data_IF_583922585854
#
_entry.id   IF_583922585854
#
_cell.length_a   1.000
_cell.length_b   1.000
_cell.length_c   1.000
_cell.angle_alpha   90.00
_cell.angle_beta   90.00
_cell.angle_gamma   90.00
#
_symmetry.space_group_name_H-M   'P 1'
#
loop_
_entity.id
_entity.type
_entity.pdbx_description
1 polymer ?
#
# COMPACT_ATOMS: atom_id res chain seq x y z
N UNK A 1 -28.29 -50.36 -8.76
CA UNK A 1 -27.50 -50.56 -7.48
C UNK A 1 -25.52 -49.94 -7.22
N UNK A 2 -25.11 -50.30 -9.07
CA UNK A 2 -23.71 -49.63 -8.52
C UNK A 2 -23.48 -48.62 -9.04
N UNK A 3 -24.35 -47.61 -10.19
CA UNK A 3 -24.14 -46.13 -9.95
C UNK A 3 -24.09 -45.48 -8.71
N UNK A 4 -24.86 -45.82 -7.72
CA UNK A 4 -24.79 -44.91 -6.41
C UNK A 4 -23.53 -44.89 -5.84
N UNK A 5 -23.14 -45.55 -5.97
CA UNK A 5 -21.18 -45.43 -5.34
C UNK A 5 -20.22 -45.04 -5.64
N UNK A 6 -20.45 -44.78 -7.29
CA UNK A 6 -20.00 -44.04 -7.84
C UNK A 6 -19.99 -42.31 -7.98
N UNK A 7 -21.39 -42.01 -8.17
CA UNK A 7 -21.91 -40.61 -7.97
C UNK A 7 -21.45 -40.52 -6.16
N UNK A 8 -21.15 -41.30 -5.13
CA UNK A 8 -20.92 -40.75 -4.04
C UNK A 8 -19.71 -40.62 -3.73
N UNK A 9 -18.35 -41.47 -4.47
CA UNK A 9 -17.25 -41.19 -4.23
C UNK A 9 -16.70 -39.74 -5.17
N UNK A 10 -17.69 -39.52 -6.62
CA UNK A 10 -17.59 -38.09 -6.83
C UNK A 10 -17.75 -37.06 -6.08
N UNK A 11 -19.09 -36.98 -5.41
CA UNK A 11 -19.38 -36.21 -4.89
C UNK A 11 -18.73 -35.96 -3.50
N UNK A 12 -17.84 -36.81 -2.79
CA UNK A 12 -17.02 -36.65 -1.51
C UNK A 12 -15.87 -36.50 -2.37
N UNK A 13 -15.65 -37.04 -3.02
CA UNK A 13 -14.15 -35.69 -4.10
C UNK A 13 -14.06 -34.89 -4.31
N UNK A 14 -15.29 -34.37 -4.78
CA UNK A 14 -15.53 -32.70 -5.28
C UNK A 14 -15.41 -32.04 -3.80
N UNK A 15 -16.11 -32.39 -2.78
CA UNK A 15 -16.36 -31.97 -1.73
C UNK A 15 -14.90 -31.40 -1.08
N UNK A 16 -13.85 -32.37 -1.20
CA UNK A 16 -12.64 -32.33 -0.58
C UNK A 16 -12.02 -31.36 -0.92
N UNK A 17 -11.94 -31.65 -2.39
CA UNK A 17 -11.37 -30.50 -3.69
C UNK A 17 -11.51 -28.65 -3.22
N UNK A 18 -12.96 -28.76 -2.99
CA UNK A 18 -13.50 -27.26 -2.65
C UNK A 18 -13.37 -26.96 -1.46
N UNK A 19 -13.03 -27.51 -0.74
CA UNK A 19 -12.95 -27.24 0.90
C UNK A 19 -10.95 -26.67 1.10
N UNK A 20 -10.37 -27.57 0.52
CA UNK A 20 -8.97 -27.60 0.00
C UNK A 20 -8.80 -26.47 -0.94
N UNK A 21 -9.53 -26.10 -1.61
CA UNK A 21 -9.67 -24.42 -2.46
C UNK A 21 -9.78 -23.65 -1.28
N UNK A 22 -10.93 -23.70 -0.69
CA UNK A 22 -11.46 -22.45 0.42
C UNK A 22 -10.04 -22.38 1.34
N UNK A 23 -9.55 -23.25 1.88
CA UNK A 23 -8.24 -23.44 2.60
C UNK A 23 -7.20 -22.95 2.17
N UNK A 24 -7.22 -22.81 0.76
CA UNK A 24 -5.61 -21.93 0.28
C UNK A 24 -6.35 -20.75 -0.17
N UNK A 25 -7.03 -20.47 -0.27
CA UNK A 25 -7.75 -18.99 -0.21
C UNK A 25 -6.74 -18.18 0.68
N UNK A 26 -5.77 -17.27 0.33
CA UNK A 26 -4.92 -16.70 1.49
C UNK A 26 -5.60 -15.43 1.84
N UNK A 27 -5.75 -16.16 3.29
CA UNK A 27 -6.48 -14.28 4.13
C UNK A 27 -5.64 -13.18 4.08
N UNK A 28 -6.20 -12.37 3.42
CA UNK A 28 -5.30 -11.07 3.17
C UNK A 28 -5.07 -10.46 4.32
N UNK A 29 -3.38 -11.04 4.75
CA UNK A 29 -2.87 -10.40 5.89
C UNK A 29 -3.30 -8.70 5.72
N UNK A 30 -3.61 -8.35 6.96
CA UNK A 30 -3.93 -7.15 6.67
C UNK A 30 -2.71 -6.28 7.48
N UNK A 31 -1.53 -6.51 6.50
CA UNK A 31 0.03 -6.64 6.85
C UNK A 31 -0.01 -5.05 5.69
N UNK A 32 -1.08 -4.53 5.01
CA UNK A 32 -1.18 -3.22 4.48
C UNK A 32 -1.56 -2.26 5.24
N UNK A 33 -0.54 -2.02 6.48
CA UNK A 33 -0.34 -0.76 6.75
C UNK A 33 1.27 -0.49 5.58
N UNK A 34 0.70 -0.15 4.79
CA UNK A 34 1.90 0.86 3.88
C UNK A 34 2.40 1.45 4.57
N UNK A 35 3.75 1.24 4.89
CA UNK A 35 5.04 2.47 5.05
C UNK A 35 4.80 3.27 6.90
N UNK A 36 3.48 3.29 7.20
CA UNK A 36 2.88 4.79 8.42
C UNK A 36 2.16 4.51 9.58
N UNK A 37 1.95 2.84 9.81
CA UNK A 37 0.90 2.38 10.74
C UNK A 37 2.00 1.76 11.82
N UNK A 38 2.09 1.96 13.01
CA UNK A 38 2.76 1.15 13.97
C UNK A 38 1.72 0.27 14.69
N UNK A 39 2.22 -1.04 15.35
CA UNK A 39 1.52 -1.71 15.99
C UNK A 39 0.65 -1.05 17.31
N UNK A 40 1.54 0.19 17.27
CA UNK A 40 0.37 1.11 18.28
C UNK A 40 -0.68 1.37 17.89
N UNK A 41 -0.69 2.31 16.76
CA UNK A 41 -1.45 3.44 16.58
C UNK A 41 -2.49 2.03 15.48
N UNK A 42 -2.01 0.89 15.44
CA UNK A 42 -3.05 0.19 14.60
C UNK A 42 -3.67 -0.75 16.12
N UNK A 43 -3.48 -0.74 17.28
CA UNK A 43 -3.83 -1.58 18.49
C UNK A 43 -4.85 -0.44 19.02
N UNK A 44 -4.05 0.70 19.02
CA UNK A 44 -5.07 1.91 20.28
C UNK A 44 -5.98 2.98 19.62
N UNK A 45 -5.70 3.03 18.21
CA UNK A 45 -6.53 3.87 17.33
C UNK A 45 -7.39 3.69 16.11
N UNK A 46 -7.17 1.95 15.58
CA UNK A 46 -7.53 1.30 14.51
C UNK A 46 -8.60 0.86 15.44
N UNK A 47 -8.21 -0.39 16.80
CA UNK A 47 -8.84 -1.06 16.96
C UNK A 47 -9.57 -0.72 18.03
N UNK A 48 -9.22 0.72 18.43
CA UNK A 48 -10.24 1.85 20.03
C UNK A 48 -9.71 1.06 21.23
N UNK A 49 -8.63 0.39 21.36
CA UNK A 49 -8.40 -0.23 22.39
C UNK A 49 -7.97 0.80 23.99
N UNK A 50 -7.23 2.05 23.51
CA UNK A 50 -7.11 3.48 24.24
C UNK A 50 -6.73 4.13 22.93
N UNK A 51 -8.03 5.06 22.20
CA UNK A 51 -7.74 5.88 21.30
C UNK A 51 -7.54 7.55 22.06
N UNK A 52 -6.32 8.00 21.75
CA UNK A 52 -5.49 9.45 21.88
C UNK A 52 -5.53 10.34 21.13
N UNK A 53 -6.02 10.12 19.54
CA UNK A 53 -5.44 10.93 18.78
C UNK A 53 -6.71 12.30 19.20
N UNK A 54 -7.68 11.88 19.29
CA UNK A 54 -8.65 13.15 19.99
C UNK A 54 -8.16 13.73 21.03
N UNK A 55 -7.61 13.41 21.93
CA UNK A 55 -8.00 13.64 23.77
C UNK A 55 -6.86 14.20 23.87
N UNK A 56 -7.08 15.65 23.77
CA UNK A 56 -6.50 17.04 24.17
C UNK A 56 -5.88 17.22 23.25
N UNK A 57 -4.95 18.55 23.48
CA UNK A 57 -4.24 19.47 22.03
C UNK A 57 -2.93 18.96 21.77
N UNK A 58 -2.37 18.21 22.90
CA UNK A 58 -1.22 17.70 22.65
C UNK A 58 -1.01 16.31 21.48
N UNK A 59 -2.07 15.35 21.46
CA UNK A 59 -2.15 14.25 20.84
C UNK A 59 -2.86 15.14 19.61
N UNK A 60 -3.97 15.62 19.84
CA UNK A 60 -4.39 16.19 18.56
C UNK A 60 -3.48 16.54 17.31
N UNK A 61 -2.70 17.90 18.39
CA UNK A 61 -1.49 18.38 17.26
C UNK A 61 -0.30 17.63 16.52
N UNK A 62 0.03 16.30 17.39
CA UNK A 62 0.83 15.23 17.03
C UNK A 62 0.40 14.06 16.37
N UNK A 63 -1.08 13.64 16.41
CA UNK A 63 -1.81 12.37 15.47
C UNK A 63 -1.44 12.47 13.84
N UNK A 64 -1.17 13.67 13.38
CA UNK A 64 -1.01 13.67 11.68
C UNK A 64 -0.17 12.14 11.19
N UNK A 65 0.90 12.38 12.35
CA UNK A 65 1.52 10.58 12.19
C UNK A 65 1.30 10.06 12.77
N UNK A 66 2.08 8.89 12.90
CA UNK A 66 2.33 7.39 13.61
C UNK A 66 3.80 7.86 14.32
N UNK A 67 3.75 8.41 15.83
CA UNK A 67 4.99 9.08 16.75
C UNK A 67 4.54 8.60 17.73
N UNK A 68 3.97 7.60 18.04
CA UNK A 68 3.78 7.26 18.99
C UNK A 68 5.22 6.72 20.01
N UNK A 69 6.07 6.01 19.34
CA UNK A 69 7.59 5.73 20.18
C UNK A 69 8.27 7.04 20.35
N UNK A 70 8.06 7.86 19.47
CA UNK A 70 8.87 9.27 19.77
C UNK A 70 8.73 9.59 21.28
N UNK A 71 7.48 9.74 21.70
CA UNK A 71 7.10 10.31 22.88
C UNK A 71 6.67 9.37 23.78
N UNK A 72 6.42 7.47 23.51
CA UNK A 72 6.33 7.05 25.02
C UNK A 72 7.35 5.58 24.91
N UNK A 73 8.39 5.25 23.67
CA UNK A 73 9.16 4.88 23.31
C UNK A 73 8.10 3.21 23.31
N UNK A 74 9.10 2.24 23.33
CA UNK A 74 8.06 0.76 22.58
C UNK A 74 8.21 0.09 21.43
N UNK A 75 8.20 -0.63 21.22
CA UNK A 75 8.48 -1.05 19.81
C UNK A 75 7.40 -1.56 18.87
N UNK A 76 7.52 -0.65 18.01
CA UNK A 76 6.56 -0.30 16.72
C UNK A 76 6.18 -1.35 15.62
N UNK A 77 7.19 -2.26 15.96
CA UNK A 77 7.07 -3.35 14.75
C UNK A 77 6.47 -4.74 15.71
N UNK A 78 6.57 -4.88 16.74
CA UNK A 78 5.96 -6.14 17.44
C UNK A 78 3.97 -6.36 17.31
N UNK A 79 3.92 -7.00 17.06
CA UNK A 79 2.49 -7.69 16.94
C UNK A 79 1.45 -7.88 18.34
N UNK A 80 2.92 -8.20 19.55
CA UNK A 80 2.24 -8.55 20.62
C UNK A 80 2.12 -7.29 21.52
N UNK A 81 1.35 -7.39 22.63
CA UNK A 81 1.32 -6.19 23.49
C UNK A 81 2.23 -6.08 24.34
N UNK A 82 3.05 -6.89 24.61
CA UNK A 82 3.56 -7.47 26.06
C UNK A 82 5.27 -7.01 24.86
N UNK A 83 5.57 -7.15 23.90
CA UNK A 83 6.64 -6.70 23.11
C UNK A 83 6.48 -5.51 22.57
N UNK A 84 5.63 -5.17 22.40
CA UNK A 84 4.89 -3.79 21.75
C UNK A 84 5.13 -2.29 23.13
N UNK A 85 4.85 -3.18 23.75
CA UNK A 85 5.19 -2.76 25.14
C UNK A 85 6.46 -2.32 26.18
N UNK A 86 7.52 -2.91 25.54
CA UNK A 86 8.81 -3.19 26.22
C UNK A 86 9.73 -1.41 25.92
N UNK A 87 10.11 -1.39 27.25
CA UNK A 87 11.03 -0.08 26.87
C UNK A 87 9.94 1.11 27.00
N UNK A 88 8.64 1.13 27.50
CA UNK A 88 8.11 2.34 27.43
C UNK A 88 8.12 3.25 28.66
N UNK A 89 8.27 4.37 28.20
CA UNK A 89 8.83 5.62 29.18
C UNK A 89 7.45 6.23 29.06
N UNK A 90 6.82 6.96 30.38
CA UNK A 90 5.89 7.97 30.33
C UNK A 90 6.15 9.59 29.66
N UNK A 91 5.22 9.59 29.25
CA UNK A 91 5.51 10.55 28.40
C UNK A 91 6.15 12.22 29.02
N UNK A 92 7.17 12.57 27.94
CA UNK A 92 7.62 13.72 28.51
C UNK A 92 8.93 13.43 29.59
N UNK A 93 9.01 12.20 30.26
CA UNK A 93 10.43 12.01 30.79
C UNK A 93 11.51 12.20 30.88
N UNK A 94 11.68 12.44 29.13
CA UNK A 94 12.92 13.22 28.92
C UNK A 94 12.45 14.23 27.38
N UNK A 95 11.73 15.30 27.89
CA UNK A 95 11.55 16.05 26.76
C UNK A 95 12.70 16.20 25.81
N UNK A 96 13.57 16.37 26.04
CA UNK A 96 14.73 17.08 24.88
C UNK A 96 14.85 15.50 23.92
N UNK A 97 14.78 14.45 24.69
CA UNK A 97 14.78 13.33 23.61
C UNK A 97 13.64 13.18 23.04
N UNK A 98 12.34 13.17 23.37
CA UNK A 98 11.31 13.36 22.74
C UNK A 98 11.11 14.43 21.80
N UNK A 99 11.24 15.16 21.74
CA UNK A 99 11.01 16.61 20.71
C UNK A 99 12.39 16.79 20.13
N UNK A 100 13.26 16.77 19.76
CA UNK A 100 14.30 17.37 19.53
C UNK A 100 14.11 16.91 18.06
N UNK A 101 14.33 15.36 17.65
CA UNK A 101 14.27 14.70 16.45
C UNK A 101 13.78 15.90 15.89
N UNK A 102 12.44 16.43 15.93
CA UNK A 102 11.47 17.38 15.38
C UNK A 102 11.56 18.96 15.11
N UNK A 103 12.06 19.39 16.54
CA UNK A 103 12.19 20.95 16.78
C UNK A 103 13.51 21.30 17.11
N UNK A 104 14.47 20.71 16.25
CA UNK A 104 15.87 21.01 16.74
C UNK A 104 16.09 22.46 17.30
N UNK A 105 15.25 23.36 16.59
CA UNK A 105 15.63 25.03 16.61
C UNK A 105 14.36 25.59 17.64
N UNK A 106 13.24 25.07 18.56
CA UNK A 106 12.37 25.50 18.66
C UNK A 106 11.68 24.77 20.12
N UNK A 107 12.53 23.74 20.35
CA UNK A 107 12.39 22.98 21.21
C UNK A 107 11.93 23.53 22.70
N UNK A 108 12.53 24.08 23.37
CA UNK A 108 12.28 25.18 24.58
C UNK A 108 11.20 25.89 24.12
N UNK A 109 10.72 26.51 23.14
CA UNK A 109 9.72 27.30 22.99
C UNK A 109 8.03 26.25 22.85
N UNK A 110 8.25 25.44 22.23
CA UNK A 110 7.48 24.70 22.07
C UNK A 110 6.98 23.53 23.15
N UNK A 111 7.94 23.05 24.11
CA UNK A 111 7.65 22.20 24.66
C UNK A 111 7.41 23.32 26.35
N UNK A 112 7.79 24.51 26.31
CA UNK A 112 7.04 25.32 27.27
C UNK A 112 5.65 25.45 27.60
N UNK A 113 4.82 25.52 26.19
CA UNK A 113 3.54 25.33 25.84
C UNK A 113 2.93 24.32 27.24
N UNK A 114 3.44 23.19 26.88
CA UNK A 114 3.14 21.69 27.20
C UNK A 114 3.24 21.62 28.59
N UNK A 115 4.52 22.34 29.04
CA UNK A 115 5.36 22.10 30.62
C UNK A 115 4.20 22.39 31.30
N UNK A 116 3.83 24.34 31.03
CA UNK A 116 2.93 25.04 31.47
C UNK A 116 1.94 24.35 31.89
N UNK A 117 1.30 23.82 31.03
CA UNK A 117 0.10 23.56 30.89
C UNK A 117 -0.04 22.18 31.84
N UNK A 118 0.82 21.19 31.69
CA UNK A 118 1.25 19.71 32.63
C UNK A 118 1.76 20.55 34.27
N UNK A 119 1.97 21.60 34.60
CA UNK A 119 3.13 21.96 35.36
C UNK A 119 3.86 20.89 35.73
N UNK A 120 4.79 20.72 34.72
CA UNK A 120 6.46 20.21 34.57
C UNK A 120 7.30 20.89 33.98
N UNK A 121 8.65 21.08 35.19
CA UNK A 121 9.55 21.69 34.52
C UNK A 121 10.49 20.99 33.61
N UNK A 122 10.39 22.04 32.54
CA UNK A 122 11.40 21.42 31.24
C UNK A 122 12.67 21.65 31.78
N UNK A 123 13.58 20.36 31.68
CA UNK A 123 14.95 20.34 31.93
C UNK A 123 15.50 19.27 33.23
N UNK A 124 14.47 18.87 34.32
CA UNK A 124 14.45 17.97 35.52
C UNK A 124 15.05 16.90 35.00
N UNK A 125 14.71 15.96 33.73
CA UNK A 125 15.22 14.55 33.67
C UNK A 125 16.68 14.48 33.67
N UNK A 126 17.33 14.65 32.90
CA UNK A 126 18.19 15.03 32.34
C UNK A 126 19.83 15.31 33.43
N UNK A 127 19.71 15.48 34.64
CA UNK A 127 20.62 15.59 35.69
C UNK A 127 21.19 14.31 35.91
N UNK A 128 22.13 13.70 35.32
CA UNK A 128 23.23 12.78 35.71
C UNK A 128 23.92 13.26 36.61
N UNK A 129 23.82 11.94 37.45
CA UNK A 129 24.45 12.31 38.95
C UNK A 129 25.22 12.61 39.02
N UNK A 130 25.89 14.11 39.25
CA UNK A 130 27.03 14.52 39.76
C UNK A 130 26.92 13.86 41.25
N UNK A 131 27.40 13.17 41.85
CA UNK A 131 27.92 12.80 43.10
C UNK A 131 28.58 13.51 43.73
N UNK A 132 27.67 13.99 44.96
CA UNK A 132 28.06 14.87 46.21
C UNK A 132 29.03 14.43 46.51
N UNK A 133 30.76 15.05 46.11
CA UNK A 133 31.63 15.32 47.14
C UNK A 133 31.51 15.91 47.78
N UNK A 134 30.94 15.71 49.42
CA UNK A 134 31.15 16.68 50.05
C UNK A 134 32.37 17.11 50.79
N UNK A 135 32.59 18.62 50.59
CA UNK A 135 34.17 18.90 51.58
C UNK A 135 33.68 20.52 51.86
N UNK A 136 33.41 21.25 52.67
CA UNK A 136 32.96 22.45 52.43
C UNK A 136 34.37 23.81 52.83
N UNK A 137 33.99 25.00 52.24
CA UNK A 137 34.37 26.13 53.08
C UNK A 137 33.46 27.01 53.10
N UNK A 138 33.16 27.77 54.32
CA UNK A 138 32.14 29.07 54.23
C UNK A 138 33.07 29.96 54.14
N UNK A 139 32.36 31.15 53.23
CA UNK A 139 33.11 32.24 53.26
C UNK A 139 32.06 33.26 52.23
N UNK A 140 31.79 34.04 53.39
CA UNK A 140 30.84 35.54 53.05
C UNK A 140 30.66 36.28 51.44
N UNK A 141 30.03 36.76 51.67
CA UNK A 141 29.40 38.41 50.91
C UNK A 141 30.26 38.79 49.62
N UNK A 142 29.40 38.85 48.22
CA UNK A 142 29.42 40.07 47.79
C UNK A 142 28.15 40.23 46.86
N UNK A 143 27.44 41.42 46.74
CA UNK A 143 26.59 41.87 45.53
C UNK A 143 27.47 42.15 44.77
N UNK A 144 26.86 42.02 43.30
CA UNK A 144 27.26 42.58 41.63
C UNK A 144 26.89 41.82 40.97
N UNK A 145 25.56 42.01 40.56
CA UNK A 145 26.19 43.08 39.20
C UNK A 145 26.08 42.57 37.25
N UNK A 146 24.82 42.57 36.94
CA UNK A 146 24.79 41.46 35.96
C UNK A 146 26.13 41.77 35.01
N UNK A 147 26.24 39.78 34.22
CA UNK A 147 26.55 40.20 32.70
C UNK A 147 25.87 39.10 32.83
N UNK A 148 24.99 38.74 31.53
CA UNK A 148 24.74 37.84 30.63
C UNK A 148 25.36 37.14 29.45
N UNK A 149 26.39 37.04 30.04
CA UNK A 149 27.24 35.89 29.09
C UNK A 149 27.11 34.80 28.80
N UNK A 150 26.35 34.59 27.04
CA UNK A 150 25.85 33.81 26.50
C UNK A 150 27.27 32.36 26.36
N UNK A 151 27.46 31.73 27.91
CA UNK A 151 28.18 30.50 27.36
C UNK A 151 27.64 29.48 26.20
N UNK A 152 27.99 29.12 24.99
CA UNK A 152 28.22 28.18 24.48
C UNK A 152 29.00 27.35 24.61
N UNK A 153 28.75 26.47 25.75
CA UNK A 153 30.20 25.81 26.11
C UNK A 153 29.57 24.42 24.86
N UNK A 154 30.52 23.64 24.59
CA UNK A 154 30.21 22.58 23.71
C UNK A 154 29.61 21.24 24.61
N UNK A 155 27.99 20.90 24.24
CA UNK A 155 28.01 19.81 24.54
C UNK A 155 28.30 18.56 24.75
N UNK A 156 29.44 18.50 25.06
CA UNK A 156 30.14 17.46 25.48
C UNK A 156 29.00 15.83 26.12
N UNK A 157 28.52 14.75 24.90
CA UNK A 157 28.62 13.78 25.93
C UNK A 157 27.60 13.29 26.61
N UNK A 158 26.24 13.45 26.00
CA UNK A 158 25.20 12.42 26.02
C UNK A 158 25.93 11.26 25.24
N UNK A 159 25.73 10.14 26.59
CA UNK A 159 26.30 9.19 26.19
C UNK A 159 24.91 8.51 25.43
N UNK A 160 25.36 8.13 23.98
CA UNK A 160 24.08 7.46 22.98
C UNK A 160 23.24 6.37 24.40
N UNK A 161 22.49 6.30 24.33
CA UNK A 161 21.81 4.74 25.25
C UNK A 161 22.74 3.36 24.72
N UNK A 162 23.50 2.80 25.59
CA UNK A 162 24.09 1.80 25.62
C UNK A 162 23.55 0.76 25.70
N UNK A 163 22.88 0.32 24.28
CA UNK A 163 21.40 -0.80 24.39
C UNK A 163 20.42 -0.31 22.85
N UNK A 164 20.80 0.59 22.22
CA UNK A 164 20.66 0.21 20.98
C UNK A 164 21.69 -0.26 20.31
N UNK A 165 20.82 -1.35 19.63
CA UNK A 165 21.33 -2.18 18.71
C UNK A 165 21.08 -1.23 17.28
N UNK A 166 22.68 -0.67 16.68
CA UNK A 166 22.39 0.27 15.55
C UNK A 166 21.49 -0.53 14.83
N UNK A 167 20.34 0.33 14.69
CA UNK A 167 19.21 -0.45 13.47
C UNK A 167 19.84 -0.11 12.24
N UNK A 168 20.46 -0.66 11.15
CA UNK A 168 21.00 -0.16 10.00
C UNK A 168 19.47 -0.02 9.05
N UNK A 169 19.37 0.82 9.10
CA UNK A 169 17.97 1.25 8.54
C UNK A 169 18.51 0.91 6.46
N UNK A 170 19.59 0.66 6.29
CA UNK A 170 19.94 0.09 4.78
C UNK A 170 19.50 -1.24 4.85
N UNK A 171 20.04 -2.03 6.03
CA UNK A 171 20.27 -2.99 6.04
C UNK A 171 18.21 -3.55 5.98
N UNK A 172 17.77 -3.07 7.02
CA UNK A 172 16.26 -3.12 7.17
C UNK A 172 15.42 -2.70 5.34
N UNK A 173 15.86 -1.82 5.26
CA UNK A 173 15.63 -1.02 3.35
C UNK A 173 15.84 -2.47 2.92
N UNK A 174 17.23 -2.79 2.34
CA UNK A 174 17.52 -3.70 1.64
C UNK A 174 16.94 -5.05 1.61
N UNK A 175 16.51 -4.99 3.21
CA UNK A 175 15.79 -6.87 3.08
C UNK A 175 14.48 -6.60 2.66
N UNK A 176 13.52 -5.38 2.94
CA UNK A 176 11.98 -4.88 2.80
C UNK A 176 12.08 -4.96 1.05
N UNK A 177 12.91 -3.80 -0.05
CA UNK A 177 12.93 -4.00 -1.38
C UNK A 177 14.03 -5.15 -1.83
N UNK A 178 14.05 -5.77 -1.52
CA UNK A 178 14.49 -7.57 -1.81
C UNK A 178 13.91 -7.66 -2.79
N UNK A 179 13.73 -8.29 -3.91
CA UNK A 179 13.12 -8.51 -4.70
C UNK A 179 12.30 -9.60 -3.96
N UNK A 180 11.56 -9.80 -3.34
CA UNK A 180 11.05 -11.27 -3.00
C UNK A 180 11.03 -12.53 -3.51
N UNK A 181 11.94 -13.54 -3.15
CA UNK A 181 12.30 -14.97 -3.40
C UNK A 181 10.81 -15.24 -4.25
N UNK A 182 11.22 -15.56 -6.02
CA UNK A 182 10.38 -15.66 -6.96
C UNK A 182 9.71 -17.07 -6.49
N UNK A 183 9.58 -17.79 -4.89
CA UNK A 183 9.14 -18.84 -4.48
C UNK A 183 9.60 -18.17 -2.65
N UNK A 184 8.07 -17.73 -2.27
CA UNK A 184 7.97 -17.08 -0.86
C UNK A 184 7.13 -18.38 0.23
N UNK A 185 7.26 -19.31 -0.65
CA UNK A 185 6.43 -20.45 0.04
C UNK A 185 6.87 -21.78 -1.16
N UNK A 186 7.93 -22.45 -0.73
CA UNK A 186 8.50 -23.93 -1.60
C UNK A 186 7.70 -25.10 -0.66
N UNK A 187 7.22 -24.95 0.27
CA UNK A 187 5.91 -26.00 0.58
C UNK A 187 4.71 -25.91 0.01
N UNK A 188 4.24 -24.79 -0.49
CA UNK A 188 3.31 -24.27 -1.73
C UNK A 188 3.37 -25.00 -2.90
N UNK A 189 4.83 -24.96 -3.88
CA UNK A 189 5.28 -25.69 -4.63
C UNK A 189 5.15 -27.12 -4.62
N UNK A 190 5.70 -27.52 -3.44
CA UNK A 190 5.87 -29.27 -3.46
C UNK A 190 4.65 -29.36 -3.44
N UNK A 191 3.29 -28.96 -2.36
CA UNK A 191 2.26 -29.31 -2.57
C UNK A 191 1.18 -29.36 -4.05
N UNK A 192 1.34 -27.78 -4.92
CA UNK A 192 0.68 -27.83 -6.07
C UNK A 192 1.68 -29.44 -6.94
N UNK A 193 2.84 -29.56 -6.80
CA UNK A 193 3.59 -30.72 -7.36
C UNK A 193 2.77 -31.92 -7.21
N UNK A 194 2.57 -32.12 -5.76
CA UNK A 194 1.99 -33.36 -5.72
C UNK A 194 0.48 -33.81 -5.91
N UNK A 195 -0.29 -32.50 -5.66
CA UNK A 195 -1.73 -32.70 -6.07
C UNK A 195 -2.02 -33.00 -7.55
N UNK A 196 -0.74 -32.48 -8.68
CA UNK A 196 -0.80 -32.37 -10.07
C UNK A 196 -0.08 -33.98 -10.30
N UNK A 197 0.91 -34.56 -9.57
CA UNK A 197 1.49 -35.73 -9.75
C UNK A 197 0.29 -36.72 -9.32
N UNK A 198 -0.84 -36.62 -8.35
CA UNK A 198 -1.30 -37.57 -7.81
C UNK A 198 -2.99 -37.36 -9.55
N UNK A 199 -2.94 -35.91 -9.59
CA UNK A 199 -3.82 -35.65 -10.43
C UNK A 199 -4.02 -36.88 -11.57
N UNK A 200 -2.45 -36.83 -12.29
CA UNK A 200 -2.21 -37.59 -13.15
C UNK A 200 -1.96 -38.66 -13.42
N UNK A 201 -1.35 -39.68 -12.24
CA UNK A 201 -1.68 -40.96 -11.90
C UNK A 201 -2.99 -41.13 -11.68
N UNK A 202 -3.81 -40.91 -11.31
CA UNK A 202 -5.67 -41.34 -11.13
C UNK A 202 -6.04 -41.10 -12.47
N UNK A 203 -6.08 -39.89 -13.56
CA UNK A 203 -6.04 -39.68 -14.85
C UNK A 203 -5.38 -40.87 -15.93
N UNK A 204 -3.88 -41.31 -15.69
CA UNK A 204 -3.77 -42.30 -16.56
C UNK A 204 -4.34 -43.49 -16.04
N UNK A 205 -4.42 -43.84 -14.83
CA UNK A 205 -4.93 -45.34 -14.43
C UNK A 205 -6.81 -45.02 -14.74
N UNK A 206 -7.34 -44.31 -14.29
CA UNK A 206 -8.91 -44.05 -14.72
C UNK A 206 -9.32 -44.48 -16.16
N UNK A 207 -7.99 -44.09 -17.40
CA UNK A 207 -8.36 -43.55 -18.81
C UNK A 207 -7.88 -45.13 -19.31
N UNK A 208 -7.34 -45.58 -18.58
CA UNK A 208 -6.55 -47.21 -18.35
C UNK A 208 -7.34 -48.18 -18.52
N UNK A 209 -8.08 -47.80 -17.36
CA UNK A 209 -8.83 -49.22 -16.42
C UNK A 209 -10.55 -48.91 -17.00
N UNK A 210 -11.13 -47.89 -16.89
CA UNK A 210 -12.61 -48.14 -17.57
C UNK A 210 -12.58 -48.27 -19.37
N UNK A 211 -11.75 -47.67 -20.16
CA UNK A 211 -11.79 -47.86 -21.64
C UNK A 211 -12.22 -46.65 -22.14
N UNK A 212 -12.00 -45.39 -21.39
CA UNK A 212 -13.07 -44.27 -21.33
C UNK A 212 -11.93 -43.63 -23.32
N UNK A 213 -10.39 -44.29 -23.17
CA UNK A 213 -10.11 -43.80 -24.68
C UNK A 213 -10.80 -44.34 -25.55
N UNK A 214 -11.58 -45.35 -25.83
CA UNK A 214 -12.61 -45.88 -27.18
C UNK A 214 -13.83 -44.86 -26.81
N UNK A 215 -14.51 -44.17 -25.82
CA UNK A 215 -15.65 -43.57 -25.60
C UNK A 215 -15.27 -42.47 -26.18
N UNK A 216 -13.51 -41.20 -25.71
CA UNK A 216 -13.47 -40.21 -25.92
C UNK A 216 -13.17 -40.57 -27.80
N UNK A 217 -12.44 -40.91 -28.25
CA UNK A 217 -12.19 -41.32 -29.49
C UNK A 217 -13.91 -41.88 -30.45
N UNK A 218 -14.49 -42.22 -30.11
CA UNK A 218 -15.52 -42.14 -30.68
C UNK A 218 -16.43 -40.70 -30.50
N UNK A 219 -16.85 -40.31 -29.58
CA UNK A 219 -17.66 -38.60 -29.09
C UNK A 219 -16.20 -38.01 -29.85
N UNK A 220 -15.22 -38.23 -29.65
CA UNK A 220 -14.09 -36.76 -30.87
C UNK A 220 -14.66 -36.94 -32.41
N UNK A 221 -14.97 -38.05 -33.26
CA UNK A 221 -15.15 -38.75 -34.07
C UNK A 221 -16.01 -38.09 -34.48
N UNK A 222 -17.13 -38.48 -33.77
CA UNK A 222 -19.04 -37.89 -34.05
C UNK A 222 -18.90 -36.39 -34.43
N UNK A 223 -18.15 -35.53 -33.36
CA UNK A 223 -18.79 -34.22 -33.26
C UNK A 223 -17.37 -33.13 -34.17
N UNK A 224 -16.36 -33.97 -33.94
CA UNK A 224 -15.57 -32.88 -35.01
C UNK A 224 -15.44 -32.91 -36.62
N UNK A 225 -16.45 -34.15 -36.98
CA UNK A 225 -17.25 -34.35 -38.49
C UNK A 225 -18.06 -32.85 -38.47
N UNK A 226 -19.10 -33.36 -37.02
CA UNK A 226 -20.07 -32.52 -37.47
C UNK A 226 -19.29 -30.46 -37.84
N UNK A 227 -18.54 -30.53 -36.55
CA UNK A 227 -17.82 -29.18 -36.69
C UNK A 227 -17.81 -28.72 -37.72
N UNK A 228 -16.61 -29.51 -38.54
CA UNK A 228 -16.13 -29.67 -39.85
C UNK A 228 -17.32 -29.16 -40.90
N UNK A 229 -17.89 -29.66 -40.94
CA UNK A 229 -19.29 -29.52 -41.58
C UNK A 229 -20.00 -28.72 -41.84
N UNK A 230 -19.97 -28.02 -40.58
CA UNK A 230 -20.52 -27.15 -40.28
C UNK A 230 -19.47 -25.72 -40.56
N UNK A 231 -18.28 -25.54 -40.16
CA UNK A 231 -17.44 -24.52 -41.00
C UNK A 231 -17.46 -24.43 -42.22
N UNK A 232 -17.58 -25.69 -43.11
CA UNK A 232 -17.56 -25.91 -44.69
C UNK A 232 -18.95 -25.05 -45.12
N UNK A 233 -19.87 -25.69 -44.16
CA UNK A 233 -21.13 -25.31 -44.84
C UNK A 233 -21.43 -23.55 -44.31
N UNK A 234 -20.94 -23.28 -42.99
CA UNK A 234 -20.93 -21.41 -43.06
C UNK A 234 -19.97 -20.91 -44.01
N UNK A 235 -18.45 -21.52 -44.32
CA UNK A 235 -17.77 -21.27 -45.40
C UNK A 235 -18.13 -20.95 -47.03
N UNK A 236 -19.38 -21.16 -47.25
CA UNK A 236 -19.83 -21.74 -48.44
C UNK A 236 -21.03 -20.50 -48.44
N UNK A 237 -21.80 -19.97 -47.30
CA UNK A 237 -22.93 -18.90 -46.90
C UNK A 237 -22.45 -17.70 -46.64
N UNK A 238 -21.27 -17.16 -46.82
CA UNK A 238 -20.59 -16.43 -46.74
C UNK A 238 -20.56 -15.63 -47.66
N UNK A 239 -20.33 -15.79 -49.40
CA UNK A 239 -19.61 -15.09 -49.92
C UNK A 239 -20.10 -14.40 -50.72
N UNK A 240 -21.71 -14.00 -50.80
CA UNK A 240 -22.98 -13.61 -51.43
C UNK A 240 -23.55 -12.34 -51.01
N UNK A 241 -23.36 -11.95 -49.84
CA UNK A 241 -24.35 -10.98 -49.67
C UNK A 241 -23.59 -10.67 -48.12
N UNK A 242 -23.08 -9.16 -48.33
CA UNK A 242 -22.32 -8.44 -46.97
C UNK A 242 -22.26 -7.28 -46.84
N UNK A 243 -23.82 -6.83 -46.31
CA UNK A 243 -23.93 -4.95 -45.74
C UNK A 243 -22.96 -4.45 -45.59
N UNK A 244 -22.65 -3.25 -46.28
CA UNK A 244 -21.82 -2.22 -45.72
C UNK A 244 -21.64 -2.18 -44.18
N UNK A 245 -20.10 -2.29 -43.92
CA UNK A 245 -19.99 -1.74 -42.41
C UNK A 245 -20.16 -0.01 -42.34
N UNK A 246 -20.29 0.36 -41.25
CA UNK A 246 -20.62 1.44 -40.41
C UNK A 246 -20.02 2.07 -40.24
N UNK A 247 -19.58 3.11 -41.18
CA UNK A 247 -18.55 4.33 -41.00
C UNK A 247 -17.65 4.36 -39.80
N UNK A 248 -16.27 3.81 -39.66
CA UNK A 248 -15.54 4.41 -38.61
C UNK A 248 -15.22 6.17 -39.44
N UNK A 249 -15.65 6.32 -37.64
CA UNK A 249 -15.43 7.72 -37.64
C UNK A 249 -13.91 8.14 -37.94
N UNK A 250 -13.41 8.90 -39.30
CA UNK A 250 -12.25 9.15 -39.07
C UNK A 250 -11.98 9.90 -37.96
N UNK A 251 -10.52 9.28 -37.68
CA UNK A 251 -9.90 10.37 -36.20
C UNK A 251 -10.10 11.83 -36.34
N UNK A 252 -9.87 12.73 -35.88
CA UNK A 252 -9.94 14.08 -35.84
C UNK A 252 -7.93 14.42 -35.91
N UNK A 253 -7.84 15.17 -37.71
CA UNK A 253 -6.80 15.04 -37.84
C UNK A 253 -6.22 16.22 -37.22
N UNK A 254 -4.36 16.35 -37.18
CA UNK A 254 -4.03 17.11 -36.74
C UNK A 254 -4.18 18.58 -36.21
N UNK A 255 -4.90 19.60 -37.46
CA UNK A 255 -5.20 21.17 -37.39
C UNK A 255 -6.60 21.12 -36.73
N UNK A 256 -7.73 19.88 -36.42
CA UNK A 256 -8.68 20.01 -35.87
C UNK A 256 -8.72 19.93 -34.52
N UNK A 257 -7.30 19.00 -33.79
CA UNK A 257 -7.09 18.65 -33.04
C UNK A 257 -5.99 19.66 -32.41
N UNK A 258 -5.43 20.92 -32.99
CA UNK A 258 -5.05 22.00 -32.50
C UNK A 258 -6.27 23.28 -32.42
N UNK A 259 -6.91 23.14 -33.01
CA UNK A 259 -8.15 24.00 -32.75
C UNK A 259 -9.09 23.69 -31.51
N UNK A 260 -9.08 22.57 -31.41
CA UNK A 260 -9.70 22.21 -29.91
C UNK A 260 -9.38 22.09 -28.81
N UNK A 261 -7.88 21.90 -29.28
CA UNK A 261 -7.04 22.60 -28.27
C UNK A 261 -6.75 24.12 -27.88
N UNK A 262 -7.10 24.58 -28.48
CA UNK A 262 -7.29 26.38 -28.39
C UNK A 262 -8.45 26.42 -27.70
N UNK A 263 -9.82 26.15 -27.78
CA UNK A 263 -11.01 26.56 -27.31
C UNK A 263 -10.99 25.83 -26.18
N UNK A 264 -10.16 24.76 -25.55
CA UNK A 264 -10.32 24.42 -24.09
C UNK A 264 -9.44 24.83 -22.75
N UNK A 265 -9.34 26.04 -22.45
CA UNK A 265 -8.71 26.54 -21.42
C UNK A 265 -7.79 25.27 -20.44
N UNK A 266 -8.69 24.71 -19.86
CA UNK A 266 -8.16 23.09 -19.15
C UNK A 266 -7.19 22.63 -20.08
N UNK A 267 -7.48 22.06 -21.06
CA UNK A 267 -6.50 21.12 -21.24
C UNK A 267 -4.88 22.48 -21.92
N UNK A 268 -5.25 23.12 -22.35
CA UNK A 268 -4.03 23.98 -22.25
C UNK A 268 -3.26 24.35 -21.46
N UNK A 269 -3.54 24.33 -20.27
CA UNK A 269 -2.75 24.09 -19.20
C UNK A 269 -2.19 22.73 -19.05
N UNK A 270 -2.71 21.45 -19.17
CA UNK A 270 -3.19 20.25 -18.73
C UNK A 270 -2.01 19.81 -20.15
N UNK A 271 -1.97 20.13 -21.29
CA UNK A 271 -0.78 20.20 -22.02
C UNK A 271 0.48 19.89 -21.70
N UNK A 272 0.98 20.62 -21.67
CA UNK A 272 2.71 20.70 -21.31
C UNK A 272 2.94 19.88 -19.82
N UNK A 273 2.32 18.79 -19.42
CA UNK A 273 2.69 18.62 -18.18
C UNK A 273 1.95 16.85 -18.97
N UNK A 274 1.33 16.69 -19.96
CA UNK A 274 0.71 15.30 -20.74
C UNK A 274 1.80 15.23 -21.96
N UNK A 275 2.57 16.23 -22.33
CA UNK A 275 3.45 16.01 -23.71
C UNK A 275 4.96 15.54 -22.62
N UNK A 276 5.12 16.12 -21.57
CA UNK A 276 5.88 15.39 -20.36
C UNK A 276 5.95 14.11 -19.96
N UNK A 277 4.72 13.67 -19.85
CA UNK A 277 4.24 12.30 -19.15
C UNK A 277 5.17 11.04 -19.92
N UNK A 278 5.52 9.85 -18.99
CA UNK A 278 5.42 8.69 -19.56
C UNK A 278 4.60 8.21 -20.21
N UNK A 279 5.34 7.16 -21.59
CA UNK A 279 4.16 6.68 -22.31
C UNK A 279 3.21 5.39 -21.13
N UNK A 280 3.97 5.05 -19.93
CA UNK A 280 2.77 4.46 -19.01
C UNK A 280 1.53 4.95 -18.78
N UNK A 281 1.55 6.25 -18.18
CA UNK A 281 0.52 7.32 -17.88
C UNK A 281 -0.48 7.52 -18.98
N UNK A 282 0.42 7.98 -20.33
CA UNK A 282 -0.62 7.93 -21.56
C UNK A 282 -1.55 7.01 -21.73
N UNK A 283 -0.72 5.76 -21.54
CA UNK A 283 -2.09 4.35 -21.78
C UNK A 283 -2.90 4.06 -20.83
N UNK A 284 -2.60 4.09 -19.64
CA UNK A 284 -3.00 4.26 -17.76
C UNK A 284 -4.46 5.35 -18.88
N UNK A 285 -3.95 6.48 -18.61
CA UNK A 285 -5.04 7.48 -18.74
C UNK A 285 -5.70 7.08 -19.98
N UNK A 286 -5.53 6.51 -20.85
CA UNK A 286 -6.47 6.32 -22.38
C UNK A 286 -7.63 5.27 -21.71
N UNK A 287 -6.68 4.02 -21.01
CA UNK A 287 -7.67 2.82 -20.07
C UNK A 287 -8.39 3.67 -19.32
N UNK A 288 -7.94 4.62 -18.76
CA UNK A 288 -9.21 4.98 -17.95
C UNK A 288 -10.33 5.88 -18.24
N UNK A 289 -10.02 6.73 -19.56
CA UNK A 289 -11.00 7.97 -19.89
C UNK A 289 -11.76 6.71 -21.26
N UNK A 290 -11.25 5.63 -21.57
CA UNK A 290 -12.15 4.47 -22.68
C UNK A 290 -13.29 3.98 -21.77
N UNK A 291 -13.46 3.69 -20.30
CA UNK A 291 -14.56 3.27 -19.65
C UNK A 291 -14.76 4.46 -18.93
N UNK A 292 -16.39 4.91 -19.21
CA UNK A 292 -16.77 5.81 -19.26
C UNK A 292 -17.55 5.98 -17.85
N UNK A 293 -17.32 4.49 -17.06
CA UNK A 293 -18.18 4.55 -15.65
C UNK A 293 -17.20 3.86 -14.88
N UNK A 294 -16.13 3.04 -15.29
CA UNK A 294 -14.90 2.94 -14.25
C UNK A 294 -13.78 4.28 -14.32
N UNK A 295 -14.11 4.86 -15.32
CA UNK A 295 -13.07 6.20 -15.02
C UNK A 295 -13.07 7.02 -14.26
N UNK A 296 -14.70 7.07 -14.67
CA UNK A 296 -14.90 8.44 -13.38
C UNK A 296 -15.00 7.82 -11.82
N UNK A 297 -14.84 6.61 -11.07
CA UNK A 297 -14.53 5.66 -10.27
C UNK A 297 -13.39 6.01 -9.93
N UNK A 298 -12.54 5.59 -10.88
CA UNK A 298 -10.69 4.87 -10.56
C UNK A 298 -10.31 6.95 -10.35
N UNK A 299 -10.89 8.10 -11.31
CA UNK A 299 -10.80 9.35 -11.07
C UNK A 299 -10.70 9.84 -9.64
N UNK A 300 -11.96 9.29 -9.14
CA UNK A 300 -13.15 9.63 -7.93
C UNK A 300 -11.49 9.07 -6.55
N UNK A 301 -11.12 7.68 -7.18
CA UNK A 301 -10.05 7.14 -5.96
C UNK A 301 -9.18 7.87 -5.91
N UNK A 302 -8.24 8.14 -7.19
CA UNK A 302 -7.08 9.08 -7.32
C UNK A 302 -7.20 10.21 -7.41
N UNK A 303 -8.10 11.25 -7.19
CA UNK A 303 -8.47 12.55 -6.65
C UNK A 303 -8.34 12.89 -4.99
N UNK A 304 -8.42 11.77 -4.49
CA UNK A 304 -8.43 11.74 -2.80
C UNK A 304 -6.71 11.94 -2.97
N UNK A 305 -5.71 12.03 -3.35
CA UNK A 305 -4.46 12.42 -3.58
C UNK A 305 -4.37 13.91 -4.17
N UNK A 306 -5.15 14.52 -5.05
CA UNK A 306 -5.41 15.72 -5.72
C UNK A 306 -6.89 16.39 -5.83
N UNK A 307 -7.02 17.10 -5.30
CA UNK A 307 -9.13 17.37 -5.40
C UNK A 307 -8.50 18.09 -6.62
N UNK A 308 -7.74 19.38 -7.08
CA UNK A 308 -8.04 20.37 -7.83
C UNK A 308 -7.30 19.38 -9.12
N UNK A 309 -6.62 18.40 -9.53
CA UNK A 309 -7.03 17.62 -10.60
C UNK A 309 -7.65 16.50 -11.07
N UNK A 310 -9.02 16.11 -10.25
CA UNK A 310 -10.39 15.63 -10.20
C UNK A 310 -11.12 16.83 -10.74
N UNK A 311 -11.33 17.72 -9.81
CA UNK A 311 -12.63 18.43 -10.33
C UNK A 311 -12.26 19.15 -11.55
N UNK A 312 -10.62 19.71 -12.49
CA UNK A 312 -10.75 19.57 -13.64
C UNK A 312 -11.14 18.86 -14.65
N UNK A 313 -11.07 17.27 -14.33
CA UNK A 313 -10.99 16.22 -15.54
C UNK A 313 -12.92 15.92 -15.13
N UNK A 314 -13.75 16.39 -14.19
CA UNK A 314 -14.97 16.46 -13.61
C UNK A 314 -15.75 17.06 -14.82
N UNK A 315 -15.00 18.34 -15.03
CA UNK A 315 -15.68 19.99 -15.61
C UNK A 315 -15.73 19.42 -17.32
N UNK A 316 -14.29 18.76 -17.94
CA UNK A 316 -14.29 18.34 -19.03
C UNK A 316 -16.08 18.40 -19.77
N UNK A 317 -16.16 18.72 -20.77
CA UNK A 317 -17.31 18.22 -21.57
C UNK A 317 -16.74 17.03 -22.38
N UNK A 318 -18.27 16.28 -22.82
CA UNK A 318 -17.90 15.00 -23.90
C UNK A 318 -16.98 14.88 -24.81
N UNK A 319 -16.58 16.34 -25.55
CA UNK A 319 -16.20 16.64 -26.79
C UNK A 319 -14.93 16.45 -26.19
N UNK A 320 -14.40 17.29 -25.19
CA UNK A 320 -13.31 17.61 -24.39
C UNK A 320 -12.48 16.34 -23.97
N UNK A 321 -13.34 15.48 -23.70
CA UNK A 321 -12.77 13.78 -23.23
C UNK A 321 -12.59 13.04 -24.18
N UNK A 322 -12.84 13.10 -25.42
CA UNK A 322 -13.09 12.61 -26.44
C UNK A 322 -11.42 13.10 -27.60
N UNK A 323 -11.34 14.64 -27.22
CA UNK A 323 -10.06 14.76 -27.74
C UNK A 323 -9.28 14.51 -26.72
N UNK A 324 -9.14 14.14 -25.61
CA UNK A 324 -7.73 13.90 -24.83
C UNK A 324 -7.53 12.46 -25.07
N UNK A 325 -8.63 11.69 -25.30
CA UNK A 325 -8.63 10.33 -26.07
C UNK A 325 -7.94 10.14 -27.15
N UNK A 326 -8.11 10.99 -28.19
CA UNK A 326 -7.92 11.25 -29.43
C UNK A 326 -5.88 11.58 -28.84
N UNK A 327 -6.13 12.46 -28.58
CA UNK A 327 -4.39 12.83 -28.24
C UNK A 327 -3.54 11.37 -27.43
N UNK A 328 -4.02 10.97 -26.18
CA UNK A 328 -3.27 10.38 -25.68
C UNK A 328 -2.94 8.63 -26.48
N UNK A 329 -4.06 8.58 -27.48
CA UNK A 329 -3.71 7.81 -28.51
C UNK A 329 -2.55 7.96 -29.59
N UNK A 330 -2.43 9.01 -30.05
CA UNK A 330 -1.55 10.12 -30.80
C UNK A 330 0.42 9.62 -30.27
N UNK A 331 0.17 9.49 -29.40
CA UNK A 331 1.78 9.72 -28.12
C UNK A 331 2.52 8.47 -27.89
#
# INVERSE_FOLDING_TARGET
>A
MKSNKVLLLLFASFTLVLVGLIFSIPDPAQAQCGSSASSCKTCHETQGQDPVNTKGDWHTQHAFGDFCEFCHAGNVQATEKEAAHEGLVPPLEDVAASCQGCHPQDLTERAGIYASALGVELGSGGSTGSSSGDSGSSGDDSSGGGDSTTSSGPVTGVAAPLGGEEIDFNLIYAEQTAPKPLVENWANIILILLIVGVGVAFFITAWTWEGWGNVIAAWVNNNVTVVSDAVLEAGRAGSDDSPAEPDSAALPGPAQLAAALEDSPELRRLWPKLTRADKRLLRDLNQILSDEKQGAELLRAVSRLDLKLAQSIKQLNPNDRELLLALANEM
#
